data_IF_568122373363
#
_entry.id   IF_568122373363
#
_cell.length_a   1.000
_cell.length_b   1.000
_cell.length_c   1.000
_cell.angle_alpha   90.00
_cell.angle_beta   90.00
_cell.angle_gamma   90.00
#
_symmetry.space_group_name_H-M   'P 1'
#
loop_
_entity.id
_entity.type
_entity.pdbx_description
1 polymer ?
#
# COMPACT_ATOMS: atom_id res chain seq x y z
N UNK A 1 1.03 -0.20 2.53
CA UNK A 1 1.67 1.25 1.54
C UNK A 1 0.42 1.98 1.85
N UNK A 2 0.57 3.24 2.03
CA UNK A 2 -0.11 4.56 2.24
C UNK A 2 0.13 5.56 2.05
N UNK A 3 -0.24 5.88 0.96
CA UNK A 3 0.37 6.95 -0.50
C UNK A 3 0.03 8.45 0.72
N UNK A 4 -0.92 8.52 1.14
CA UNK A 4 -0.80 10.11 2.37
C UNK A 4 -1.13 9.67 3.82
N UNK A 5 -0.27 10.72 4.17
CA UNK A 5 0.02 10.57 6.23
C UNK A 5 -2.13 11.56 6.52
N UNK A 6 -2.90 10.79 6.35
CA UNK A 6 -4.25 11.53 7.05
C UNK A 6 -3.91 11.79 8.52
N UNK A 7 -2.95 10.85 9.44
CA UNK A 7 -2.96 10.98 10.88
C UNK A 7 -2.32 12.66 11.13
N UNK A 8 -1.09 12.53 9.95
CA UNK A 8 -0.89 13.88 10.72
C UNK A 8 -0.56 14.97 9.63
N UNK A 9 -1.59 15.18 8.94
CA UNK A 9 -2.85 16.09 8.06
C UNK A 9 -3.00 17.27 9.02
N UNK A 10 -2.46 18.47 8.58
CA UNK A 10 -2.61 19.77 9.65
C UNK A 10 -4.28 19.75 9.54
N UNK A 11 -5.01 19.51 8.69
CA UNK A 11 -6.37 19.20 8.67
C UNK A 11 -7.29 18.36 9.45
N UNK A 12 -6.75 17.49 9.62
CA UNK A 12 -7.33 16.27 11.04
C UNK A 12 -7.34 16.85 12.37
N UNK A 13 -8.79 17.02 12.25
CA UNK A 13 -8.95 17.16 13.86
C UNK A 13 -8.42 16.50 15.20
N UNK A 14 -8.38 15.51 14.60
CA UNK A 14 -8.06 14.53 15.76
C UNK A 14 -6.34 14.15 15.47
N UNK A 15 -5.23 14.58 15.91
CA UNK A 15 -3.91 14.22 15.71
C UNK A 15 -3.26 12.90 15.85
N UNK A 16 -2.82 12.23 14.66
CA UNK A 16 -2.60 10.71 14.82
C UNK A 16 -3.87 9.70 15.13
N UNK A 17 -4.78 9.78 14.77
CA UNK A 17 -5.92 9.05 15.08
C UNK A 17 -6.57 9.29 13.26
N UNK A 18 -7.41 8.05 13.40
CA UNK A 18 -8.02 8.23 12.07
C UNK A 18 -8.83 7.19 11.92
N UNK A 19 -10.63 7.61 11.81
CA UNK A 19 -11.60 6.52 12.03
C UNK A 19 -12.38 6.31 10.85
N UNK A 20 -12.90 4.86 11.27
CA UNK A 20 -13.22 4.37 9.93
C UNK A 20 -15.15 4.62 9.92
N UNK A 21 -15.74 5.32 10.90
CA UNK A 21 -17.05 5.49 11.08
C UNK A 21 -17.09 6.85 11.70
N UNK A 22 -18.45 7.64 11.81
CA UNK A 22 -18.41 9.05 12.23
C UNK A 22 -18.34 9.11 14.20
N UNK A 23 -18.40 7.77 14.06
CA UNK A 23 -18.94 7.40 15.76
C UNK A 23 -17.67 7.33 16.19
N UNK A 24 -16.37 7.22 15.88
CA UNK A 24 -14.99 7.02 16.33
C UNK A 24 -14.77 6.03 17.43
N UNK A 25 -15.67 4.96 16.88
CA UNK A 25 -15.66 3.46 18.14
C UNK A 25 -14.26 3.28 17.36
N UNK A 26 -13.36 2.93 17.04
CA UNK A 26 -11.89 2.34 16.66
C UNK A 26 -11.23 3.66 15.55
N UNK A 27 -10.03 3.86 16.55
CA UNK A 27 -8.89 4.49 15.77
C UNK A 27 -8.05 3.39 15.27
N UNK A 28 -8.15 3.62 13.80
CA UNK A 28 -7.27 2.55 12.86
C UNK A 28 -5.60 3.04 12.62
N UNK A 29 -5.19 4.03 12.95
CA UNK A 29 -3.75 4.33 13.18
C UNK A 29 -3.21 4.62 14.36
N UNK A 30 -3.63 3.99 15.61
CA UNK A 30 -3.12 3.89 16.70
C UNK A 30 -1.88 2.57 17.13
N UNK A 31 -1.63 2.17 17.79
CA UNK A 31 -0.14 1.80 18.39
C UNK A 31 0.37 0.63 17.24
N UNK A 32 -0.56 -0.46 17.14
CA UNK A 32 -0.07 -1.46 16.40
C UNK A 32 -0.67 -0.86 14.49
N UNK A 33 -0.36 0.52 14.09
CA UNK A 33 -0.23 0.03 12.56
C UNK A 33 1.04 -0.21 12.49
N UNK A 34 1.21 -0.88 11.39
CA UNK A 34 2.60 -0.54 10.60
C UNK A 34 2.86 -0.65 9.15
N UNK A 35 3.43 0.68 8.89
CA UNK A 35 3.52 1.41 7.70
C UNK A 35 4.97 1.09 6.74
N UNK A 36 5.03 -0.24 6.05
CA UNK A 36 6.33 -0.06 5.15
C UNK A 36 6.93 0.26 4.11
N UNK A 37 5.38 1.24 3.12
CA UNK A 37 5.90 1.98 2.62
C UNK A 37 4.88 3.47 2.21
N UNK A 38 5.72 4.27 2.22
CA UNK A 38 4.52 5.50 3.23
C UNK A 38 4.98 6.53 1.69
N UNK A 39 4.24 7.54 1.80
CA UNK A 39 4.15 9.23 0.46
C UNK A 39 4.88 8.70 -0.60
N UNK A 40 6.32 9.05 -0.57
CA UNK A 40 6.96 8.48 -2.01
C UNK A 40 7.90 7.23 -2.22
N UNK A 41 7.47 6.41 -1.36
CA UNK A 41 7.97 5.04 -1.60
C UNK A 41 6.73 4.32 -2.27
N UNK A 42 5.76 5.23 -1.82
CA UNK A 42 4.38 4.17 -2.32
C UNK A 42 4.47 3.99 -4.14
N UNK A 43 5.14 3.37 -4.87
CA UNK A 43 5.09 3.56 -6.53
C UNK A 43 4.75 2.18 -6.55
N UNK A 44 4.35 2.48 -8.25
CA UNK A 44 3.73 0.85 -8.96
C UNK A 44 4.93 0.07 -8.75
N UNK A 45 6.55 0.56 -9.25
CA UNK A 45 7.30 -0.60 -9.17
C UNK A 45 7.66 -0.84 -7.42
N UNK A 46 7.94 -0.80 -6.42
CA UNK A 46 7.63 -1.25 -5.22
C UNK A 46 6.72 -2.41 -4.96
N UNK A 47 5.37 -1.84 -5.29
CA UNK A 47 4.34 -2.61 -5.55
C UNK A 47 4.23 -3.98 -6.09
N UNK A 48 4.80 -3.78 -7.80
CA UNK A 48 5.22 -5.17 -8.63
C UNK A 48 6.36 -5.82 -7.79
N UNK A 49 7.28 -5.17 -7.04
CA UNK A 49 8.59 -5.86 -6.77
C UNK A 49 7.76 -6.42 -5.26
N UNK A 50 7.18 -6.61 -4.25
CA UNK A 50 6.42 -6.95 -3.48
C UNK A 50 6.07 -8.15 -3.81
N UNK A 51 5.21 -8.44 -4.56
CA UNK A 51 4.71 -9.31 -5.29
C UNK A 51 5.40 -9.94 -5.69
N UNK A 52 6.21 -9.94 -6.09
CA UNK A 52 7.48 -10.77 -7.31
C UNK A 52 8.27 -11.32 -6.45
N UNK A 53 8.80 -10.72 -5.39
CA UNK A 53 9.36 -10.98 -3.92
C UNK A 53 11.34 -10.38 -5.44
N UNK A 54 10.88 -9.81 -6.02
CA UNK A 54 12.14 -9.08 -6.71
C UNK A 54 12.73 -8.08 -6.01
N UNK A 55 13.39 -8.14 -4.57
CA UNK A 55 14.10 -7.23 -3.84
C UNK A 55 15.76 -7.22 -4.00
N UNK A 56 16.95 -5.76 -4.04
CA UNK A 56 17.76 -6.06 -3.91
C UNK A 56 18.21 -6.68 -2.08
N UNK A 57 19.36 -7.10 -2.07
CA UNK A 57 20.11 -7.72 -0.92
C UNK A 57 19.64 -6.51 0.50
N UNK A 58 19.94 -5.65 -0.01
CA UNK A 58 19.53 -3.99 1.53
C UNK A 58 18.11 -4.47 1.67
N UNK A 59 17.39 -4.63 1.23
CA UNK A 59 15.82 -4.59 1.20
C UNK A 59 15.51 -4.75 2.75
N UNK A 60 15.22 -3.93 3.28
CA UNK A 60 14.52 -5.04 5.05
C UNK A 60 13.52 -6.05 5.00
N UNK A 61 13.71 -6.71 5.39
CA UNK A 61 12.47 -7.87 5.77
C UNK A 61 11.59 -7.52 6.02
N UNK A 62 10.69 -6.67 6.61
CA UNK A 62 9.45 -5.70 6.69
C UNK A 62 8.64 -5.46 5.76
N UNK A 63 9.79 -5.32 4.11
CA UNK A 63 9.12 -4.27 3.41
C UNK A 63 9.39 -5.44 2.35
N UNK A 64 9.33 -6.97 2.38
CA UNK A 64 9.55 -8.10 1.41
C UNK A 64 7.64 -8.90 2.02
N UNK A 65 7.54 -9.44 0.74
CA UNK A 65 6.23 -10.61 0.35
C UNK A 65 7.27 -11.53 1.06
N UNK A 66 7.40 -12.77 2.03
CA UNK A 66 7.80 -13.79 2.22
C UNK A 66 7.34 -14.98 1.95
N UNK A 67 6.06 -15.48 1.10
CA UNK A 67 5.47 -15.94 0.89
C UNK A 67 6.33 -17.42 0.23
N UNK A 68 5.71 -19.04 0.19
CA UNK A 68 5.87 -19.67 -0.46
C UNK A 68 4.45 -20.55 -1.28
N UNK A 69 4.42 -22.03 -1.37
CA UNK A 69 3.40 -23.13 -1.57
C UNK A 69 2.27 -23.14 -1.12
N UNK A 70 2.71 -23.06 0.23
CA UNK A 70 1.60 -23.30 1.14
C UNK A 70 0.80 -21.49 1.74
N UNK A 71 1.45 -20.89 0.91
CA UNK A 71 0.93 -19.38 1.78
C UNK A 71 0.00 -18.85 0.54
N UNK A 72 -1.50 -18.57 2.20
CA UNK A 72 -2.63 -17.48 1.37
C UNK A 72 -2.61 -16.49 1.21
N UNK A 73 -2.25 -15.58 0.18
CA UNK A 73 -1.89 -14.12 0.11
C UNK A 73 -3.55 -13.39 -0.24
N UNK A 74 -3.49 -12.05 0.38
CA UNK A 74 -4.70 -11.30 0.56
C UNK A 74 -4.47 -9.76 -0.01
N UNK A 75 -4.46 -9.59 -1.34
CA UNK A 75 -4.25 -8.28 -1.70
C UNK A 75 -5.20 -7.12 -1.50
N UNK A 76 -5.26 -6.37 -0.63
CA UNK A 76 -6.28 -5.43 -0.98
C UNK A 76 -5.84 -3.76 -1.02
N UNK A 77 -7.02 -3.19 -1.62
CA UNK A 77 -5.95 -1.79 -2.90
C UNK A 77 -7.90 -1.09 -2.66
N UNK A 78 -7.70 0.19 -2.05
CA UNK A 78 -8.60 0.83 -2.34
C UNK A 78 -7.40 2.24 -2.58
N UNK A 79 -8.61 3.31 -3.77
CA UNK A 79 -8.24 4.17 -4.59
C UNK A 79 -9.29 4.26 -5.68
N UNK A 80 -8.63 5.53 -6.50
CA UNK A 80 -9.58 6.14 -7.86
C UNK A 80 -8.59 5.03 -8.72
N UNK A 81 -9.34 4.91 -9.88
CA UNK A 81 -9.66 3.37 -10.98
C UNK A 81 -10.01 4.24 -11.89
N UNK A 82 -9.83 3.70 -13.04
CA UNK A 82 -10.66 3.62 -14.61
C UNK A 82 -10.59 2.44 -15.17
N UNK A 83 -10.92 2.76 -16.59
CA UNK A 83 -10.90 1.38 -17.56
C UNK A 83 -9.36 1.08 -17.40
N UNK A 84 -9.17 0.04 -17.26
CA UNK A 84 -8.17 -0.77 -17.11
C UNK A 84 -6.91 -0.35 -16.19
N UNK A 85 -7.05 0.70 -15.25
CA UNK A 85 -6.23 1.30 -14.44
C UNK A 85 -6.74 1.51 -12.92
N UNK A 86 -5.53 1.15 -12.40
CA UNK A 86 -5.51 2.14 -10.97
C UNK A 86 -4.26 3.00 -10.20
N UNK A 87 -4.74 4.00 -9.96
CA UNK A 87 -4.33 5.43 -9.84
C UNK A 87 -3.17 4.57 -8.64
N UNK A 88 -1.48 5.36 -8.80
CA UNK A 88 -0.42 5.66 -7.75
C UNK A 88 0.18 7.08 -7.25
N UNK A 89 -0.51 7.77 -6.74
CA UNK A 89 -0.45 8.83 -6.42
C UNK A 89 -1.28 9.99 -7.69
N UNK A 90 -0.51 11.29 -7.67
CA UNK A 90 -0.63 11.66 -8.65
C UNK A 90 0.01 11.50 -10.26
N UNK A 91 1.16 10.74 -9.89
CA UNK A 91 1.87 10.84 -11.13
C UNK A 91 1.85 9.31 -11.69
N UNK A 92 1.73 8.42 -11.56
CA UNK A 92 2.10 7.15 -11.67
C UNK A 92 0.40 6.03 -11.89
N UNK A 93 -0.08 5.12 -12.86
CA UNK A 93 -1.03 4.63 -12.52
C UNK A 93 -0.81 2.89 -13.05
N UNK A 94 -1.03 1.89 -12.18
CA UNK A 94 -1.04 0.61 -12.14
C UNK A 94 -1.89 0.13 -13.45
N UNK A 95 -1.24 -0.18 -14.21
CA UNK A 95 -2.30 -0.77 -16.01
C UNK A 95 -2.36 -2.69 -15.63
N UNK A 96 -3.67 -2.83 -15.82
CA UNK A 96 -4.12 -4.15 -16.10
C UNK A 96 -3.20 -5.12 -16.81
N UNK A 97 -2.15 -4.31 -17.85
CA UNK A 97 -1.48 -5.47 -18.67
C UNK A 97 -0.23 -6.06 -17.55
N UNK A 98 0.52 -4.46 -16.38
CA UNK A 98 1.35 -4.71 -15.90
C UNK A 98 1.45 -6.33 -14.95
N UNK A 99 0.35 -6.41 -14.49
CA UNK A 99 -0.13 -7.38 -13.22
C UNK A 99 -0.62 -8.54 -13.81
N UNK A 100 -0.99 -8.59 -15.07
CA UNK A 100 -1.31 -9.57 -16.22
C UNK A 100 -0.28 -10.49 -17.08
N UNK A 101 1.17 -9.87 -16.75
CA UNK A 101 2.62 -10.51 -17.90
C UNK A 101 2.63 -11.51 -16.54
N UNK A 102 2.44 -12.50 -17.25
CA UNK A 102 3.32 -13.97 -16.93
C UNK A 102 4.66 -13.90 -17.92
N UNK A 103 5.58 -13.16 -17.22
CA UNK A 103 7.39 -13.41 -17.90
C UNK A 103 7.23 -15.17 -17.64
N UNK A 104 7.22 -15.63 -19.15
CA UNK A 104 7.41 -16.88 -19.28
C UNK A 104 8.72 -17.84 -18.46
#
# INVERSE_FOLDING_TARGET
MLADDMACNSRNQYPAQVFNNENHQINLYGDNVEVDYRGYEVTVENFLRVLTGRHESAVPRSKRLLSDEGSHILLYMTGHGGDEFLKFQDAEELQSCQTNEREA
#
